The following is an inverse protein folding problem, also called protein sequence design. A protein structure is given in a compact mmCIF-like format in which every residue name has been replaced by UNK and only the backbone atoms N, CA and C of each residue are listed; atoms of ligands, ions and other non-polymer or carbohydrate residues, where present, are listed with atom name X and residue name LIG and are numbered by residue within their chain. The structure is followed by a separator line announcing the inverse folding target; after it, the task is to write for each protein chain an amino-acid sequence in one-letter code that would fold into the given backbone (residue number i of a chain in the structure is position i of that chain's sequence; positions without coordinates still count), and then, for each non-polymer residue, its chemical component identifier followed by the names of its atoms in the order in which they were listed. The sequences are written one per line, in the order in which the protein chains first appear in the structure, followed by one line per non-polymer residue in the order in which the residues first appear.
data_IF_318933004576
#
_entry.id   IF_318933004576
#
_cell.length_a   1.000
_cell.length_b   1.000
_cell.length_c   1.000
_cell.angle_alpha   90.00
_cell.angle_beta   90.00
_cell.angle_gamma   90.00
#
_symmetry.space_group_name_H-M   'P 1'
#
loop_
_entity.id
_entity.type
_entity.pdbx_description
1 polymer ?
#
# COMPACT_ATOMS: atom_id res chain seq x y z
N UNK A 1 -18.88 -0.66 25.34
CA UNK A 1 -19.79 0.70 25.42
C UNK A 1 -21.31 0.62 25.68
N UNK A 2 -22.12 1.78 26.31
CA UNK A 2 -23.75 1.30 26.42
C UNK A 2 -24.38 1.38 25.09
N UNK A 3 -25.46 0.62 24.90
CA UNK A 3 -25.94 0.70 23.64
C UNK A 3 -26.92 1.64 23.54
N UNK A 4 -26.94 2.50 22.63
CA UNK A 4 -27.52 3.71 22.50
C UNK A 4 -28.60 3.49 21.47
N UNK A 5 -28.26 2.56 20.39
CA UNK A 5 -29.29 2.76 19.01
C UNK A 5 -30.27 1.24 19.58
N UNK A 6 -31.30 1.47 18.86
CA UNK A 6 -32.54 0.31 19.02
C UNK A 6 -31.83 -1.08 18.31
N UNK A 7 -30.97 -0.93 17.22
CA UNK A 7 -30.85 -1.92 16.89
C UNK A 7 -29.26 -2.34 18.34
N UNK A 8 -28.70 -1.75 18.68
CA UNK A 8 -27.57 -2.42 19.77
C UNK A 8 -28.06 -3.07 20.81
N UNK A 9 -29.62 -2.35 21.51
CA UNK A 9 -29.61 -2.56 22.73
C UNK A 9 -30.70 -4.23 21.99
N UNK A 10 -31.15 -4.21 21.04
CA UNK A 10 -31.73 -5.61 20.66
C UNK A 10 -30.54 -6.65 20.65
N UNK A 11 -29.50 -6.44 20.11
CA UNK A 11 -28.62 -7.25 20.01
C UNK A 11 -27.80 -7.72 20.74
N UNK A 12 -27.69 -6.65 22.28
CA UNK A 12 -27.31 -7.04 23.71
C UNK A 12 -28.40 -8.27 24.26
N UNK A 13 -30.20 -7.75 23.61
CA UNK A 13 -30.95 -8.43 24.61
C UNK A 13 -30.50 -10.18 24.08
N UNK A 14 -30.75 -10.21 22.48
CA UNK A 14 -30.51 -11.00 21.89
C UNK A 14 -29.54 -11.88 22.03
N UNK A 15 -28.17 -11.54 22.20
CA UNK A 15 -26.58 -12.34 22.67
C UNK A 15 -27.26 -12.89 24.19
N UNK A 16 -27.72 -13.02 25.25
CA UNK A 16 -27.87 -13.63 26.33
C UNK A 16 -28.69 -14.66 25.90
N UNK A 17 -29.43 -15.00 24.92
CA UNK A 17 -30.11 -16.21 24.36
C UNK A 17 -29.28 -17.03 23.72
N UNK A 18 -28.28 -16.51 23.09
CA UNK A 18 -27.54 -17.66 22.18
C UNK A 18 -27.02 -18.43 23.20
N UNK A 19 -26.50 -20.09 22.47
CA UNK A 19 -26.24 -20.76 23.06
C UNK A 19 -25.09 -21.07 23.56
N UNK A 20 -24.51 -21.81 24.45
CA UNK A 20 -23.40 -22.32 25.09
C UNK A 20 -22.66 -22.92 24.14
N UNK A 21 -21.82 -22.96 23.94
CA UNK A 21 -20.95 -24.30 23.28
C UNK A 21 -21.27 -25.25 23.72
N UNK A 22 -21.38 -26.56 22.56
CA UNK A 22 -21.47 -28.56 22.62
C UNK A 22 -20.96 -28.51 23.02
N UNK A 23 -20.71 -29.58 23.56
CA UNK A 23 -19.34 -30.27 23.97
C UNK A 23 -18.37 -30.78 22.43
N UNK A 24 -19.53 -31.16 21.38
CA UNK A 24 -19.06 -31.50 19.69
C UNK A 24 -18.61 -30.41 19.44
N UNK A 25 -19.19 -29.17 19.41
CA UNK A 25 -18.38 -28.03 18.99
C UNK A 25 -16.37 -27.67 19.79
N UNK A 26 -16.75 -27.96 21.11
CA UNK A 26 -15.57 -27.69 22.11
C UNK A 26 -14.29 -28.72 21.46
N UNK A 27 -14.77 -30.17 21.34
CA UNK A 27 -14.09 -31.08 20.49
C UNK A 27 -13.46 -30.61 19.42
N UNK A 28 -14.58 -30.61 18.22
CA UNK A 28 -13.74 -30.27 17.01
C UNK A 28 -12.97 -28.59 17.32
N UNK A 29 -13.16 -28.09 17.76
CA UNK A 29 -12.06 -26.53 18.05
C UNK A 29 -10.82 -27.13 18.59
N UNK A 30 -10.79 -27.92 19.64
CA UNK A 30 -9.57 -28.26 20.24
C UNK A 30 -9.17 -29.06 19.42
N UNK A 31 -9.37 -30.18 18.13
CA UNK A 31 -8.90 -31.04 17.56
C UNK A 31 -8.29 -30.03 16.19
N UNK A 32 -9.31 -29.17 15.88
CA UNK A 32 -8.74 -28.47 14.59
C UNK A 32 -7.95 -26.92 14.80
N UNK A 33 -7.88 -26.68 16.24
CA UNK A 33 -6.71 -25.42 16.26
C UNK A 33 -5.81 -25.11 16.45
N UNK A 34 -5.26 -27.05 16.70
CA UNK A 34 -3.99 -27.04 17.52
C UNK A 34 -3.31 -28.40 16.49
N UNK A 35 -2.10 -27.77 16.89
CA UNK A 35 -1.56 -29.40 16.10
C UNK A 35 -1.35 -29.84 17.41
N UNK A 36 -1.07 -31.31 17.79
CA UNK A 36 -0.87 -32.77 18.19
C UNK A 36 0.39 -33.05 18.06
N UNK A 37 1.24 -33.40 19.67
CA UNK A 37 2.51 -33.69 19.63
C UNK A 37 2.83 -34.90 20.04
N UNK A 38 3.68 -35.97 19.44
CA UNK A 38 4.36 -36.58 20.11
C UNK A 38 5.72 -36.49 19.89
N UNK A 39 6.93 -36.33 21.16
CA UNK A 39 7.61 -36.40 21.84
C UNK A 39 8.38 -37.42 21.85
N UNK A 40 9.49 -37.92 21.13
CA UNK A 40 10.15 -38.62 21.21
C UNK A 40 11.94 -38.27 21.90
N UNK A 41 12.46 -39.51 22.69
CA UNK A 41 13.42 -39.05 23.03
C UNK A 41 14.63 -39.87 22.69
N UNK A 42 15.77 -39.40 23.00
CA UNK A 42 16.85 -40.21 22.49
C UNK A 42 16.85 -41.90 22.85
N UNK A 43 16.01 -42.44 23.42
CA UNK A 43 15.89 -43.40 23.67
C UNK A 43 14.57 -44.35 22.67
N UNK A 44 14.64 -43.44 21.82
CA UNK A 44 13.26 -43.55 20.75
C UNK A 44 11.74 -43.68 21.73
N UNK A 45 11.70 -43.63 22.72
CA UNK A 45 10.47 -43.44 23.30
C UNK A 45 9.47 -42.02 22.80
N UNK A 46 8.42 -42.32 22.01
CA UNK A 46 7.40 -41.54 22.29
C UNK A 46 6.37 -41.30 23.00
N UNK A 47 6.49 -40.28 23.46
CA UNK A 47 5.11 -39.80 24.33
C UNK A 47 4.14 -38.89 23.84
N UNK A 48 2.85 -39.00 24.23
CA UNK A 48 1.75 -38.04 23.49
C UNK A 48 1.19 -37.44 24.25
N UNK A 49 1.42 -36.03 23.68
CA UNK A 49 1.15 -35.10 24.58
C UNK A 49 -0.33 -34.76 24.81
N UNK A 50 -1.36 -35.54 24.37
CA UNK A 50 -2.64 -35.85 24.39
C UNK A 50 -3.28 -36.42 25.55
N UNK A 51 -2.91 -37.48 26.01
CA UNK A 51 -3.03 -38.50 26.83
C UNK A 51 -2.11 -38.41 27.57
N UNK A 52 -0.98 -38.22 27.37
CA UNK A 52 0.67 -38.66 28.36
C UNK A 52 1.18 -40.15 28.00
N UNK A 53 0.67 -41.01 27.13
CA UNK A 53 0.94 -41.93 26.97
C UNK A 53 2.67 -42.48 26.36
N UNK A 54 3.16 -43.30 27.10
CA UNK A 54 4.48 -43.29 26.25
C UNK A 54 4.58 -44.81 25.58
N UNK A 55 5.60 -45.14 24.40
CA UNK A 55 5.57 -46.41 23.68
C UNK A 55 7.18 -46.09 23.04
N UNK A 56 7.65 -47.12 22.54
CA UNK A 56 8.51 -47.02 21.58
C UNK A 56 7.75 -47.87 20.07
N UNK A 57 8.01 -47.02 18.90
CA UNK A 57 7.80 -46.99 17.83
C UNK A 57 8.78 -48.18 17.13
N UNK A 58 8.45 -48.95 16.28
CA UNK A 58 8.95 -50.03 15.53
C UNK A 58 9.61 -48.88 14.43
N UNK A 59 8.88 -48.06 13.55
CA UNK A 59 9.16 -47.44 12.92
C UNK A 59 9.75 -46.12 12.33
N UNK A 60 11.08 -45.78 13.24
CA UNK A 60 11.41 -44.31 13.64
C UNK A 60 12.06 -43.15 12.27
N UNK A 61 11.82 -43.81 10.95
CA UNK A 61 11.84 -42.73 10.10
C UNK A 61 10.48 -42.46 9.33
N UNK A 62 9.79 -43.49 9.06
CA UNK A 62 8.11 -43.21 8.49
C UNK A 62 7.03 -42.60 9.94
N UNK A 63 7.76 -42.17 11.22
CA UNK A 63 7.16 -41.82 11.99
C UNK A 63 7.41 -40.20 12.25
N UNK A 64 8.32 -40.03 11.78
CA UNK A 64 9.14 -38.68 11.61
C UNK A 64 8.92 -38.19 10.39
N UNK A 65 8.52 -38.71 9.41
CA UNK A 65 8.25 -37.89 7.87
C UNK A 65 6.28 -37.95 7.34
N UNK A 66 5.67 -39.00 8.10
CA UNK A 66 4.27 -38.67 8.17
C UNK A 66 3.55 -38.75 9.85
N UNK A 67 4.05 -38.50 10.39
CA UNK A 67 3.82 -38.39 12.05
C UNK A 67 3.01 -40.03 12.33
N UNK A 68 2.61 -40.15 13.46
CA UNK A 68 1.90 -41.50 13.90
C UNK A 68 0.45 -40.91 14.85
N UNK A 69 -0.06 -42.17 14.90
CA UNK A 69 -1.38 -42.40 15.52
C UNK A 69 -1.02 -42.83 17.02
N UNK A 70 -1.52 -41.94 18.28
CA UNK A 70 -1.32 -42.81 19.58
C UNK A 70 -2.03 -43.63 19.57
N UNK A 71 -1.54 -44.93 20.27
CA UNK A 71 -2.31 -46.26 20.56
C UNK A 71 -3.37 -46.29 21.32
N UNK A 72 -2.77 -45.10 22.18
CA UNK A 72 -4.27 -45.32 23.50
C UNK A 72 -5.43 -44.09 23.29
N UNK A 73 -4.81 -43.11 22.54
CA UNK A 73 -6.17 -42.55 22.65
C UNK A 73 -6.31 -41.86 21.01
N UNK A 74 -6.05 -42.53 20.21
CA UNK A 74 -6.12 -42.76 18.64
C UNK A 74 -6.18 -41.32 17.97
N UNK A 75 -5.32 -40.22 18.48
CA UNK A 75 -5.20 -39.08 17.80
C UNK A 75 -3.56 -38.94 17.07
N UNK A 76 -4.00 -38.00 15.87
CA UNK A 76 -2.75 -38.36 15.09
C UNK A 76 -1.62 -37.42 15.84
N UNK A 77 -0.56 -37.59 15.70
CA UNK A 77 0.46 -36.38 16.06
C UNK A 77 1.54 -36.66 15.40
N UNK A 78 1.85 -34.98 15.27
CA UNK A 78 3.45 -34.65 14.74
C UNK A 78 4.35 -34.75 15.71
N UNK A 79 5.53 -35.77 15.14
CA UNK A 79 6.72 -36.47 16.32
C UNK A 79 7.38 -35.05 15.76
N UNK A 80 7.83 -34.79 17.10
CA UNK A 80 8.73 -33.66 17.88
C UNK A 80 9.96 -34.11 18.30
N UNK A 81 11.43 -34.16 18.00
CA UNK A 81 12.75 -34.20 18.17
C UNK A 81 12.89 -33.50 19.30
N UNK A 82 12.65 -32.64 20.32
CA UNK A 82 12.97 -31.93 21.07
C UNK A 82 13.14 -31.73 22.93
N UNK A 83 14.35 -30.97 23.26
CA UNK A 83 13.92 -30.56 24.30
C UNK A 83 12.84 -30.13 25.04
N UNK A 84 11.76 -29.56 24.51
CA UNK A 84 10.89 -28.64 25.31
C UNK A 84 9.64 -29.78 25.86
N UNK A 85 8.84 -29.32 27.05
CA UNK A 85 8.62 -30.51 27.33
C UNK A 85 7.31 -30.19 27.65
N UNK A 86 6.53 -28.52 27.49
CA UNK A 86 5.87 -28.13 27.56
C UNK A 86 5.39 -27.29 26.21
N UNK A 87 4.11 -27.53 25.31
CA UNK A 87 3.83 -26.84 24.47
C UNK A 87 2.72 -26.15 24.69
N UNK A 88 2.20 -24.76 24.49
CA UNK A 88 1.52 -23.78 24.41
C UNK A 88 1.18 -23.11 23.61
N UNK A 89 -0.21 -23.04 23.29
CA UNK A 89 -0.83 -22.81 22.32
C UNK A 89 -2.01 -21.80 22.01
N UNK A 90 -2.59 -20.87 21.01
CA UNK A 90 -3.50 -19.85 21.52
C UNK A 90 -4.17 -19.57 19.93
N UNK A 91 -5.36 -19.92 19.78
CA UNK A 91 -5.47 -20.10 18.07
C UNK A 91 -7.10 -19.61 18.04
N UNK A 92 -7.75 -19.05 16.93
CA UNK A 92 -8.91 -18.67 16.85
C UNK A 92 -9.99 -19.78 16.47
N UNK A 93 -10.59 -20.40 16.60
CA UNK A 93 -12.40 -20.94 16.30
C UNK A 93 -13.34 -20.04 16.58
N UNK A 94 -14.31 -20.38 15.02
CA UNK A 94 -15.39 -19.59 14.72
C UNK A 94 -16.61 -20.00 14.68
N UNK A 95 -17.53 -19.83 15.05
CA UNK A 95 -18.98 -20.20 14.36
C UNK A 95 -20.54 -19.71 13.76
N UNK A 96 -20.49 -19.83 12.69
CA UNK A 96 -21.60 -19.23 11.98
C UNK A 96 -22.92 -19.69 12.02
N UNK A 97 -23.87 -19.06 12.80
CA UNK A 97 -25.41 -19.11 13.22
C UNK A 97 -25.99 -18.59 13.21
N UNK A 98 -27.19 -18.61 13.30
CA UNK A 98 -28.42 -17.25 13.17
C UNK A 98 -29.27 -16.88 14.72
N UNK A 99 -29.52 -15.79 14.70
CA UNK A 99 -30.30 -15.00 15.99
C UNK A 99 -31.31 -14.65 15.72
N UNK A 100 -33.01 -15.24 15.84
CA UNK A 100 -33.74 -14.14 15.17
C UNK A 100 -33.88 -13.22 14.06
N UNK A 101 -33.27 -14.09 13.17
CA UNK A 101 -33.26 -13.05 11.50
C UNK A 101 -31.77 -12.71 11.50
N UNK A 102 -30.77 -12.34 12.44
CA UNK A 102 -29.11 -12.42 12.37
C UNK A 102 -28.50 -12.73 11.44
N UNK A 103 -27.76 -12.59 11.17
CA UNK A 103 -26.94 -13.35 10.56
C UNK A 103 -25.61 -13.53 11.46
N UNK A 104 -25.09 -14.62 12.60
CA UNK A 104 -23.91 -14.04 13.46
C UNK A 104 -22.88 -15.16 13.26
N UNK A 105 -21.72 -14.22 13.80
CA UNK A 105 -20.63 -14.93 13.57
C UNK A 105 -19.64 -14.96 14.86
N UNK A 106 -19.71 -15.81 15.86
CA UNK A 106 -18.97 -16.17 16.90
C UNK A 106 -17.53 -16.52 17.29
N UNK A 107 -16.91 -16.11 17.55
CA UNK A 107 -15.14 -16.27 17.73
C UNK A 107 -14.83 -16.39 19.15
N UNK A 108 -14.35 -17.40 18.87
CA UNK A 108 -13.53 -18.10 20.30
C UNK A 108 -12.35 -18.03 20.42
N UNK A 109 -11.82 -17.72 21.09
CA UNK A 109 -10.07 -17.41 21.83
C UNK A 109 -9.92 -19.26 22.52
N UNK A 110 -9.61 -20.25 21.69
CA UNK A 110 -9.25 -21.78 22.33
C UNK A 110 -7.64 -21.66 22.72
N UNK A 111 -7.56 -22.23 23.65
CA UNK A 111 -5.80 -22.31 24.43
C UNK A 111 -5.26 -23.69 24.41
N UNK A 112 -4.61 -24.23 24.43
CA UNK A 112 -3.70 -25.18 24.90
C UNK A 112 -2.46 -25.38 25.75
N UNK A 113 -2.46 -26.47 26.61
CA UNK A 113 -1.32 -26.89 27.57
C UNK A 113 -1.16 -28.11 26.93
N UNK A 114 -0.30 -28.80 26.25
CA UNK A 114 0.18 -29.85 26.08
C UNK A 114 1.49 -30.42 27.20
N UNK A 115 1.76 -31.06 27.88
CA UNK A 115 2.75 -31.68 28.78
C UNK A 115 3.21 -32.82 28.55
N UNK A 116 4.36 -32.77 27.80
CA UNK A 116 4.60 -34.31 28.36
C UNK A 116 4.24 -35.41 28.94
N UNK A 117 3.48 -36.72 29.22
CA UNK A 117 3.49 -37.37 29.99
C UNK A 117 2.33 -36.54 31.05
N UNK A 118 1.87 -35.88 30.56
CA UNK A 118 0.50 -35.12 31.46
C UNK A 118 -0.88 -35.16 30.41
N UNK A 119 -1.84 -35.17 30.62
CA UNK A 119 -3.17 -35.08 29.69
C UNK A 119 -3.13 -33.54 29.82
N UNK A 120 -3.57 -33.86 28.32
CA UNK A 120 -3.75 -32.10 27.55
C UNK A 120 -4.80 -31.22 28.17
N UNK A 121 -4.43 -30.10 28.35
CA UNK A 121 -5.49 -29.08 28.84
C UNK A 121 -5.89 -27.76 27.91
N UNK A 122 -7.24 -27.68 28.18
CA UNK A 122 -7.81 -26.69 26.93
C UNK A 122 -8.57 -25.62 28.17
N UNK A 123 -8.58 -24.34 27.30
CA UNK A 123 -9.94 -23.96 27.49
C UNK A 123 -10.12 -22.93 26.32
N UNK A 124 -11.48 -22.56 26.48
CA UNK A 124 -11.82 -21.55 25.32
C UNK A 124 -13.20 -20.70 25.81
N UNK A 125 -12.55 -19.46 25.21
CA UNK A 125 -13.47 -18.42 25.87
C UNK A 125 -14.18 -17.49 24.51
N UNK A 126 -15.60 -17.24 24.42
CA UNK A 126 -15.85 -16.48 23.22
C UNK A 126 -15.25 -15.21 23.94
N UNK A 127 -14.88 -14.77 22.45
CA UNK A 127 -14.71 -12.94 22.81
C UNK A 127 -15.13 -12.21 22.21
N UNK A 128 -15.50 -12.56 20.71
CA UNK A 128 -15.85 -11.54 19.98
C UNK A 128 -17.15 -11.97 19.13
N UNK A 129 -18.19 -11.65 18.63
CA UNK A 129 -19.19 -11.60 17.78
C UNK A 129 -19.42 -10.72 16.57
N UNK A 130 -19.53 -11.11 15.26
CA UNK A 130 -20.21 -10.12 14.84
C UNK A 130 -21.71 -9.95 14.11
N UNK A 131 -22.91 -9.36 14.53
CA UNK A 131 -23.89 -9.36 14.12
C UNK A 131 -24.32 -8.92 13.04
N UNK A 132 -25.40 -9.12 11.95
CA UNK A 132 -24.87 -8.39 10.43
C UNK A 132 -27.19 -8.32 10.56
N UNK A 133 -27.57 -7.67 10.44
CA UNK A 133 -28.84 -7.22 9.77
C UNK A 133 -28.96 -8.00 8.54
N UNK A 134 -30.36 -8.58 7.72
CA UNK A 134 -30.70 -8.63 6.54
C UNK A 134 -30.81 -7.51 5.77
N UNK A 135 -30.59 -6.39 5.79
CA UNK A 135 -30.25 -5.16 5.33
C UNK A 135 -29.01 -4.94 5.45
N UNK A 136 -27.80 -5.49 5.75
CA UNK A 136 -26.43 -5.27 5.79
C UNK A 136 -25.58 -4.21 7.24
N UNK A 137 -26.51 -3.82 7.72
CA UNK A 137 -25.79 -2.96 8.89
C UNK A 137 -25.91 -4.02 10.09
N UNK A 138 -24.40 -3.62 10.51
CA UNK A 138 -23.88 -4.63 11.66
C UNK A 138 -23.17 -4.01 13.01
N UNK A 139 -23.25 -4.76 13.73
CA UNK A 139 -22.48 -4.22 15.19
C UNK A 139 -21.62 -5.54 15.59
N UNK A 140 -20.86 -4.82 15.96
CA UNK A 140 -19.55 -5.67 16.96
C UNK A 140 -20.05 -5.92 18.97
N UNK A 141 -19.92 -6.80 19.42
CA UNK A 141 -20.03 -7.48 20.58
C UNK A 141 -18.61 -7.93 20.78
N UNK A 142 -17.69 -7.50 21.49
CA UNK A 142 -16.58 -8.11 22.22
C UNK A 142 -16.24 -7.39 23.76
N UNK A 143 -15.57 -8.81 23.93
CA UNK A 143 -15.01 -8.46 25.91
C UNK A 143 -14.36 -7.34 25.29
N UNK A 144 -13.78 -6.99 26.55
CA UNK A 144 -12.33 -5.91 26.73
C UNK A 144 -11.43 -6.34 26.20
N UNK A 145 -10.11 -5.54 25.47
CA UNK A 145 -8.89 -6.16 24.99
C UNK A 145 -8.12 -5.16 25.57
N UNK A 146 -7.08 -5.83 26.01
CA UNK A 146 -5.91 -4.80 26.79
C UNK A 146 -5.34 -3.90 25.24
N UNK A 147 -5.01 -3.36 25.52
CA UNK A 147 -4.10 -2.36 24.48
C UNK A 147 -2.61 -2.70 24.51
N UNK A 148 -1.68 -3.43 23.42
CA UNK A 148 -0.59 -3.37 23.19
C UNK A 148 -0.13 -3.42 21.88
N UNK A 149 1.04 -2.89 21.82
CA UNK A 149 1.84 -2.54 20.57
C UNK A 149 2.43 -4.02 19.88
N UNK A 150 2.74 -4.96 20.74
CA UNK A 150 3.08 -6.41 20.70
C UNK A 150 2.29 -7.31 20.30
N UNK A 151 0.82 -7.19 21.48
CA UNK A 151 0.28 -8.65 21.50
C UNK A 151 -1.46 -7.91 20.75
N UNK A 152 -1.49 -9.06 19.53
CA UNK A 152 -3.09 -8.14 19.38
C UNK A 152 -4.30 -8.99 20.31
N UNK A 153 -4.25 -10.32 20.65
CA UNK A 153 -4.80 -11.41 21.83
C UNK A 153 -4.79 -11.39 22.70
N UNK A 154 -5.00 -10.00 23.57
CA UNK A 154 -4.90 -9.56 24.92
C UNK A 154 -6.26 -9.35 25.18
N UNK A 155 -7.21 -11.03 25.05
CA UNK A 155 -8.47 -10.62 25.67
C UNK A 155 -8.58 -10.72 27.17
N UNK A 156 -9.48 -9.76 27.83
CA UNK A 156 -9.93 -9.57 28.99
C UNK A 156 -10.93 -10.93 29.48
N UNK A 157 -10.57 -11.93 29.36
CA UNK A 157 -11.80 -13.03 29.43
C UNK A 157 -12.57 -13.20 30.51
N UNK A 158 -12.51 -12.60 31.47
CA UNK A 158 -13.54 -11.90 32.51
C UNK A 158 -14.51 -10.63 32.64
N UNK A 159 -14.06 -9.84 31.44
CA UNK A 159 -14.91 -8.81 31.09
C UNK A 159 -16.13 -9.20 30.18
N UNK A 160 -17.16 -8.57 29.94
CA UNK A 160 -18.63 -8.58 29.77
C UNK A 160 -18.06 -8.41 28.37
N UNK A 161 -19.38 -8.85 27.96
CA UNK A 161 -19.47 -8.99 26.21
C UNK A 161 -20.88 -7.95 25.80
N UNK A 162 -19.64 -6.51 25.20
CA UNK A 162 -20.26 -5.50 25.31
C UNK A 162 -19.77 -5.42 23.87
N UNK A 163 -21.41 -3.71 23.23
CA UNK A 163 -20.92 -3.01 21.92
C UNK A 163 -19.71 -2.68 22.31
N UNK A 164 -18.75 -2.66 21.17
CA UNK A 164 -17.10 -2.20 20.96
C UNK A 164 -17.83 -1.06 19.51
N UNK A 165 -17.29 -0.20 19.29
CA UNK A 165 -16.65 0.41 17.98
C UNK A 165 -15.94 0.18 17.22
N UNK A 166 -16.08 -0.10 16.12
CA UNK A 166 -15.00 -1.01 15.67
C UNK A 166 -13.86 0.43 14.56
N UNK A 167 -14.31 1.80 14.85
CA UNK A 167 -13.75 3.23 14.57
C UNK A 167 -12.89 3.14 12.86
N UNK A 168 -12.72 2.26 12.22
CA UNK A 168 -11.74 1.88 11.46
C UNK A 168 -10.81 1.00 11.64
N UNK A 169 -10.33 0.63 12.75
CA UNK A 169 -9.51 -0.27 12.90
C UNK A 169 -9.97 -1.51 12.93
N UNK A 170 -8.55 -2.79 12.40
CA UNK A 170 -9.18 -3.74 11.79
C UNK A 170 -9.26 -5.08 13.32
N UNK A 171 -9.54 -4.32 13.94
CA UNK A 171 -9.24 -5.12 15.49
C UNK A 171 -10.14 -6.41 15.78
N UNK A 172 -11.50 -6.53 14.95
CA UNK A 172 -11.95 -7.15 14.98
C UNK A 172 -12.40 -8.49 13.98
N UNK A 173 -10.97 -7.78 12.60
CA UNK A 173 -11.17 -8.79 11.72
C UNK A 173 -10.12 -9.94 11.72
N UNK A 174 -11.29 -10.76 13.07
CA UNK A 174 -10.13 -11.67 13.02
C UNK A 174 -10.19 -13.23 12.36
N UNK A 175 -9.15 -13.54 12.53
CA UNK A 175 -9.30 -14.54 11.16
C UNK A 175 -8.69 -16.09 11.79
N UNK A 176 -10.14 -17.10 11.61
CA UNK A 176 -9.92 -18.19 12.93
C UNK A 176 -9.14 -18.96 11.81
N UNK A 177 -8.43 -20.21 13.11
CA UNK A 177 -7.75 -20.75 11.74
C UNK A 177 -8.74 -22.20 11.57
N UNK A 178 -9.79 -22.24 12.47
CA UNK A 178 -11.12 -23.00 11.50
C UNK A 178 -12.60 -22.47 12.13
N UNK A 179 -13.16 -22.88 11.17
CA UNK A 179 -14.99 -22.67 11.30
C UNK A 179 -15.89 -23.88 11.52
N UNK A 180 -16.53 -24.05 12.28
CA UNK A 180 -17.23 -25.27 12.72
C UNK A 180 -17.94 -25.55 11.46
N UNK A 181 -18.24 -26.77 11.14
CA UNK A 181 -18.83 -27.31 9.50
C UNK A 181 -20.05 -26.66 9.39
N UNK A 182 -21.04 -26.98 10.72
CA UNK A 182 -22.84 -27.21 10.77
C UNK A 182 -22.77 -25.45 10.98
N UNK A 183 -23.12 -24.57 9.70
CA UNK A 183 -23.22 -23.45 9.40
C UNK A 183 -25.01 -23.03 9.30
N UNK A 184 -24.76 -22.13 10.08
CA UNK A 184 -26.66 -21.31 9.72
C UNK A 184 -26.68 -20.19 9.14
N UNK A 185 -27.37 -19.90 7.78
CA UNK A 185 -27.28 -18.88 6.73
C UNK A 185 -28.75 -18.58 7.01
N UNK A 186 -28.78 -16.88 6.62
CA UNK A 186 -30.03 -16.60 6.98
C UNK A 186 -30.66 -16.14 5.43
N UNK A 187 -31.86 -16.52 5.13
CA UNK A 187 -32.07 -16.52 3.77
C UNK A 187 -31.66 -15.08 2.74
N UNK A 188 -31.40 -14.03 3.15
CA UNK A 188 -31.42 -12.80 2.35
C UNK A 188 -30.05 -13.32 1.96
N UNK A 189 -28.68 -13.93 2.48
CA UNK A 189 -27.57 -14.55 1.79
C UNK A 189 -27.60 -15.34 0.78
N UNK A 190 -28.50 -16.49 0.78
CA UNK A 190 -28.33 -17.62 0.32
C UNK A 190 -28.92 -17.31 -0.82
N UNK A 191 -30.20 -16.27 -0.79
CA UNK A 191 -30.63 -15.38 -2.27
C UNK A 191 -29.92 -14.09 -2.64
N UNK A 192 -28.89 -14.07 -2.23
CA UNK A 192 -27.80 -13.02 -2.67
C UNK A 192 -26.52 -14.11 -3.51
N UNK A 193 -26.93 -14.90 -3.53
CA UNK A 193 -26.01 -15.72 -4.55
C UNK A 193 -25.15 -16.68 -3.61
N UNK A 194 -25.24 -16.73 -2.07
CA UNK A 194 -24.08 -17.67 -1.59
C UNK A 194 -24.30 -19.14 -1.52
N UNK A 195 -23.30 -19.94 -1.77
CA UNK A 195 -23.05 -21.47 -2.46
C UNK A 195 -22.69 -22.18 -1.30
N UNK A 196 -21.87 -21.08 -0.25
CA UNK A 196 -21.04 -22.44 1.06
C UNK A 196 -19.55 -21.58 0.51
N UNK A 197 -19.28 -21.59 -0.25
CA UNK A 197 -17.73 -20.67 -0.65
C UNK A 197 -17.39 -19.53 -0.23
N UNK A 198 -17.06 -18.97 -0.07
CA UNK A 198 -15.98 -17.73 0.51
C UNK A 198 -15.04 -17.15 -0.52
N UNK A 199 -15.17 -17.87 -1.05
CA UNK A 199 -13.80 -17.25 -2.30
C UNK A 199 -12.77 -16.72 -1.96
N UNK A 200 -12.01 -16.97 -0.69
CA UNK A 200 -11.06 -16.33 0.08
C UNK A 200 -11.08 -14.76 0.91
N UNK A 201 -12.09 -14.55 1.07
CA UNK A 201 -12.69 -13.36 1.48
C UNK A 201 -13.51 -14.07 2.79
N UNK A 202 -13.30 -13.27 4.25
CA UNK A 202 -13.34 -13.67 5.41
C UNK A 202 -14.97 -13.21 5.50
N UNK A 203 -15.92 -14.00 6.58
CA UNK A 203 -17.23 -14.81 6.46
C UNK A 203 -18.27 -13.47 6.64
N UNK A 204 -17.45 -12.65 7.71
CA UNK A 204 -17.70 -10.76 7.84
C UNK A 204 -17.78 -10.13 6.69
N UNK A 205 -16.76 -10.07 6.18
CA UNK A 205 -16.79 -9.10 4.92
C UNK A 205 -17.23 -9.36 3.93
N UNK A 206 -17.55 -11.01 3.63
CA UNK A 206 -18.42 -11.35 2.70
C UNK A 206 -19.80 -11.23 2.76
N UNK A 207 -20.47 -11.66 4.00
CA UNK A 207 -21.79 -11.45 4.39
C UNK A 207 -22.45 -9.86 4.08
N UNK A 208 -21.61 -9.44 4.58
CA UNK A 208 -21.77 -7.71 4.46
C UNK A 208 -21.69 -7.14 3.71
N UNK A 209 -20.77 -7.80 2.49
CA UNK A 209 -20.99 -7.27 1.31
C UNK A 209 -22.07 -7.32 0.61
N UNK A 210 -22.46 -8.21 0.59
CA UNK A 210 -23.31 -8.98 -0.44
C UNK A 210 -25.02 -8.87 -0.03
N UNK A 211 -25.30 -8.14 1.30
CA UNK A 211 -26.13 -7.45 1.52
C UNK A 211 -26.36 -6.27 1.63
N UNK A 212 -25.46 -5.36 2.13
CA UNK A 212 -25.23 -3.76 1.56
C UNK A 212 -24.81 -3.41 0.28
N UNK A 213 -24.48 -3.92 -0.79
CA UNK A 213 -23.93 -3.18 -1.82
C UNK A 213 -24.12 -4.05 -3.07
N UNK A 214 -25.06 -4.17 -3.48
CA UNK A 214 -25.77 -4.80 -4.96
C UNK A 214 -24.59 -4.94 -6.28
N UNK A 215 -23.75 -4.35 -6.14
CA UNK A 215 -22.53 -4.23 -6.48
C UNK A 215 -21.86 -6.26 -6.53
N UNK A 216 -21.34 -5.93 -5.16
CA UNK A 216 -20.72 -6.93 -4.39
C UNK A 216 -21.45 -8.51 -4.99
N UNK A 217 -22.56 -8.01 -4.49
CA UNK A 217 -23.98 -9.37 -5.19
C UNK A 217 -23.82 -9.78 -6.67
N UNK A 218 -23.71 -8.58 -7.50
CA UNK A 218 -23.22 -8.62 -8.73
C UNK A 218 -21.82 -9.50 -9.38
N UNK A 219 -21.05 -8.96 -8.64
CA UNK A 219 -19.48 -9.89 -8.52
C UNK A 219 -19.66 -10.92 -8.46
N UNK A 220 -20.51 -11.35 -7.31
CA UNK A 220 -20.27 -12.96 -6.92
C UNK A 220 -20.93 -13.70 -7.80
N UNK A 221 -22.65 -13.68 -8.01
CA UNK A 221 -23.33 -13.96 -8.68
C UNK A 221 -22.81 -14.49 -10.43
N UNK A 222 -21.86 -13.75 -10.71
CA UNK A 222 -21.06 -13.51 -12.05
C UNK A 222 -19.74 -14.26 -12.42
N UNK A 223 -19.60 -14.73 -10.97
CA UNK A 223 -18.37 -15.16 -10.77
C UNK A 223 -17.01 -14.68 -11.38
N UNK A 224 -17.51 -12.94 -10.73
CA UNK A 224 -15.99 -12.33 -10.28
C UNK A 224 -15.32 -12.50 -9.20
N UNK A 225 -15.17 -13.88 -9.01
CA UNK A 225 -14.38 -13.76 -7.55
C UNK A 225 -13.12 -13.00 -7.39
N UNK A 226 -12.13 -13.06 -8.21
CA UNK A 226 -10.98 -12.17 -8.06
C UNK A 226 -11.38 -10.90 -7.86
N UNK A 227 -12.27 -10.18 -8.76
CA UNK A 227 -12.58 -8.72 -8.75
C UNK A 227 -13.45 -8.05 -6.93
N UNK A 228 -14.26 -9.45 -6.97
CA UNK A 228 -15.29 -8.80 -5.69
C UNK A 228 -13.85 -8.98 -4.42
N UNK A 229 -13.09 -10.03 -4.53
CA UNK A 229 -12.28 -9.86 -3.34
C UNK A 229 -11.24 -8.90 -3.18
N UNK A 230 -11.14 -8.45 -4.82
CA UNK A 230 -10.29 -7.13 -4.81
C UNK A 230 -10.88 -5.81 -4.11
N UNK A 231 -12.42 -5.80 -4.49
CA UNK A 231 -13.13 -4.66 -3.79
C UNK A 231 -13.54 -4.60 -2.78
N UNK A 232 -13.50 -5.81 -2.21
CA UNK A 232 -13.77 -5.43 -0.54
C UNK A 232 -12.83 -4.96 0.25
N UNK A 233 -11.21 -5.55 -0.17
CA UNK A 233 -10.12 -5.27 0.61
C UNK A 233 -9.29 -3.91 0.15
N UNK A 234 -9.98 -3.94 -1.24
CA UNK A 234 -9.14 -1.99 -1.19
C UNK A 234 -9.93 -0.76 -1.52
N UNK A 235 -9.83 0.62 -1.08
CA UNK A 235 -10.66 1.65 -0.65
C UNK A 235 -10.45 1.87 -2.22
N UNK A 236 -11.36 1.81 -3.28
CA UNK A 236 -11.50 2.92 -4.24
C UNK A 236 -12.80 3.05 -4.74
N UNK A 237 -13.01 4.09 -5.72
CA UNK A 237 -14.56 4.02 -6.40
C UNK A 237 -14.96 3.34 -7.33
N UNK A 238 -15.59 2.11 -6.69
CA UNK A 238 -15.81 1.02 -8.05
C UNK A 238 -16.92 1.98 -8.79
N UNK A 239 -17.50 2.86 -8.35
CA UNK A 239 -18.61 3.51 -9.44
C UNK A 239 -17.96 3.96 -10.47
N UNK A 240 -16.84 4.20 -10.58
CA UNK A 240 -16.06 4.99 -11.84
C UNK A 240 -15.74 3.75 -12.48
N UNK A 241 -15.52 2.52 -12.52
CA UNK A 241 -15.30 1.38 -13.01
C UNK A 241 -16.17 0.72 -13.55
N UNK A 242 -17.43 0.93 -12.89
CA UNK A 242 -18.50 -0.35 -12.82
C UNK A 242 -19.30 -0.61 -13.95
N UNK A 243 -18.93 0.39 -15.35
CA UNK A 243 -19.41 0.52 -16.45
C UNK A 243 -18.54 -0.92 -17.26
N UNK A 244 -17.20 -0.14 -16.75
CA UNK A 244 -16.40 -0.99 -17.51
C UNK A 244 -16.45 -2.90 -17.13
N UNK A 245 -16.75 -2.80 -16.01
CA UNK A 245 -16.78 -4.35 -15.14
C UNK A 245 -17.79 -5.03 -15.76
N UNK A 246 -19.27 -4.21 -15.80
CA UNK A 246 -20.28 -4.87 -16.54
C UNK A 246 -19.88 -5.06 -17.72
N UNK A 247 -19.07 -4.38 -18.56
CA UNK A 247 -19.05 -4.87 -20.21
C UNK A 247 -18.23 -5.98 -20.14
N UNK A 248 -17.33 -6.53 -19.02
CA UNK A 248 -16.29 -8.04 -18.88
C UNK A 248 -17.40 -8.49 -18.44
N UNK A 249 -18.32 -8.64 -17.77
CA UNK A 249 -19.39 -9.26 -17.33
C UNK A 249 -20.41 -10.04 -18.43
N UNK A 250 -20.87 -8.48 -19.32
CA UNK A 250 -21.37 -9.28 -20.70
C UNK A 250 -21.01 -9.95 -21.90
N UNK A 251 -19.50 -10.34 -21.31
CA UNK A 251 -18.76 -10.16 -22.86
C UNK A 251 -18.29 -11.99 -22.35
N UNK A 252 -18.37 -12.36 -21.11
CA UNK A 252 -18.08 -13.65 -20.21
C UNK A 252 -16.46 -13.26 -20.30
N UNK A 253 -16.04 -11.90 -20.06
CA UNK A 253 -14.32 -12.00 -19.61
C UNK A 253 -14.39 -11.68 -18.12
N UNK A 254 -13.63 -13.09 -16.93
CA UNK A 254 -13.53 -12.88 -16.03
C UNK A 254 -12.18 -11.76 -15.77
N UNK A 255 -12.14 -10.98 -14.71
CA UNK A 255 -11.21 -10.37 -14.29
C UNK A 255 -10.20 -11.20 -13.63
N UNK A 256 -9.21 -11.18 -13.80
CA UNK A 256 -8.60 -12.24 -13.19
C UNK A 256 -7.27 -11.81 -12.14
N UNK A 257 -7.03 -10.82 -12.16
CA UNK A 257 -6.30 -9.43 -11.11
C UNK A 257 -6.60 -8.27 -10.93
N UNK A 258 -8.04 -7.82 -9.82
CA UNK A 258 -8.55 -6.69 -10.03
C UNK A 258 -7.80 -5.35 -10.09
N UNK A 259 -6.49 -5.58 -8.86
CA UNK A 259 -5.27 -4.58 -9.04
C UNK A 259 -5.24 -3.99 -10.96
N UNK A 260 -4.22 -5.04 -11.39
CA UNK A 260 -3.69 -5.04 -12.94
C UNK A 260 -4.62 -4.92 -13.38
N UNK A 261 -5.87 -5.04 -13.37
CA UNK A 261 -6.98 -4.20 -14.64
C UNK A 261 -7.77 -3.29 -14.24
N UNK A 262 -7.55 -2.53 -12.96
CA UNK A 262 -7.65 -1.33 -12.54
C UNK A 262 -6.92 0.06 -12.87
N UNK A 263 -5.85 -0.68 -13.09
CA UNK A 263 -4.58 0.06 -13.49
C UNK A 263 -4.59 0.03 -14.90
N UNK A 264 -4.89 -1.04 -15.67
CA UNK A 264 -5.18 -0.72 -16.81
C UNK A 264 -5.85 0.15 -17.69
N UNK A 265 -7.01 0.08 -16.62
CA UNK A 265 -8.51 1.11 -16.81
C UNK A 265 -8.20 2.78 -16.74
N UNK A 266 -6.79 2.65 -15.95
CA UNK A 266 -6.69 4.00 -15.55
C UNK A 266 -5.66 4.72 -16.83
N UNK A 267 -5.19 3.75 -17.52
CA UNK A 267 -3.68 3.78 -18.26
C UNK A 267 -4.62 3.84 -19.98
N UNK A 268 -5.86 3.00 -19.68
CA UNK A 268 -6.83 3.18 -21.02
C UNK A 268 -7.40 4.56 -21.04
N UNK A 269 -7.56 5.19 -20.37
CA UNK A 269 -8.42 6.43 -19.72
C UNK A 269 -7.01 7.60 -20.30
N UNK A 270 -6.17 7.81 -19.42
CA UNK A 270 -5.42 8.32 -19.67
C UNK A 270 -4.96 8.95 -20.70
N UNK A 271 -4.39 7.73 -22.00
CA UNK A 271 -4.47 7.48 -23.33
C UNK A 271 -5.35 7.66 -24.51
N UNK A 272 -6.65 8.60 -23.65
CA UNK A 272 -7.87 8.90 -24.60
C UNK A 272 -8.90 7.69 -24.69
N UNK A 273 -8.53 6.36 -24.46
CA UNK A 273 -9.16 4.95 -25.01
C UNK A 273 -10.29 4.71 -24.26
N UNK A 274 -11.53 4.16 -24.94
CA UNK A 274 -12.91 4.02 -24.58
C UNK A 274 -13.15 3.08 -23.62
N UNK A 275 -12.96 3.55 -22.56
CA UNK A 275 -13.21 2.46 -21.31
C UNK A 275 -14.29 1.94 -20.76
N UNK A 276 -15.41 1.72 -21.95
CA UNK A 276 -16.92 1.23 -22.19
C UNK A 276 -16.56 0.41 -23.65
N UNK A 277 -15.71 0.32 -24.14
CA UNK A 277 -15.57 -1.11 -25.51
C UNK A 277 -14.91 -1.65 -25.04
N UNK A 278 -15.61 -3.35 -25.26
CA UNK A 278 -14.90 -4.62 -24.48
C UNK A 278 -13.65 -4.71 -25.36
N UNK A 279 -13.21 -4.62 -26.59
CA UNK A 279 -11.78 -4.21 -27.13
C UNK A 279 -10.74 -4.09 -26.04
N UNK A 280 -10.92 -2.82 -25.51
CA UNK A 280 -10.19 -2.60 -24.42
C UNK A 280 -10.13 -3.23 -23.09
N UNK A 281 -11.32 -3.17 -22.29
CA UNK A 281 -11.75 -3.32 -21.05
C UNK A 281 -11.29 -5.54 -20.77
N UNK A 282 -11.59 -5.86 -22.04
CA UNK A 282 -11.06 -7.15 -21.87
C UNK A 282 -10.25 -8.01 -22.62
N UNK A 283 -9.03 -7.98 -22.31
CA UNK A 283 -8.00 -8.27 -22.94
C UNK A 283 -7.49 -9.79 -22.74
N UNK A 284 -7.20 -10.20 -24.02
CA UNK A 284 -6.82 -11.51 -23.75
C UNK A 284 -6.36 -11.85 -22.76
N UNK A 285 -5.04 -11.02 -22.77
CA UNK A 285 -3.38 -11.55 -21.52
C UNK A 285 -3.91 -10.03 -20.99
N UNK A 286 -4.51 -10.21 -19.74
CA UNK A 286 -4.37 -9.00 -19.29
C UNK A 286 -2.54 -8.20 -18.62
N UNK A 287 -1.77 -9.17 -18.40
CA UNK A 287 -0.64 -8.41 -17.92
C UNK A 287 0.24 -8.15 -19.23
N UNK A 288 0.09 -8.67 -20.59
CA UNK A 288 0.53 -8.30 -21.50
C UNK A 288 0.27 -7.16 -22.49
N UNK A 289 -1.16 -6.87 -22.02
CA UNK A 289 -2.11 -5.52 -22.31
C UNK A 289 -1.75 -4.51 -21.42
N UNK A 290 -1.54 -4.40 -20.25
CA UNK A 290 -1.20 -4.02 -19.62
C UNK A 290 0.00 -3.07 -19.99
N UNK A 291 1.26 -4.23 -20.06
CA UNK A 291 2.50 -3.24 -19.75
C UNK A 291 3.11 -3.08 -21.11
N UNK A 292 1.89 -3.00 -22.05
CA UNK A 292 2.03 -2.53 -23.65
C UNK A 292 1.56 -1.23 -23.27
N UNK A 293 0.53 -1.23 -22.30
CA UNK A 293 -0.26 0.28 -21.79
C UNK A 293 0.23 1.22 -21.09
N UNK A 294 1.20 0.36 -20.16
CA UNK A 294 2.22 1.45 -19.28
C UNK A 294 3.76 2.04 -20.33
N UNK A 295 4.02 0.80 -21.02
CA UNK A 295 5.03 1.36 -22.05
C UNK A 295 4.91 2.61 -23.29
N UNK A 296 3.41 2.44 -23.72
CA UNK A 296 2.83 3.56 -24.20
C UNK A 296 2.89 5.12 -23.27
N UNK A 297 2.33 4.72 -22.37
CA UNK A 297 2.08 6.25 -21.44
C UNK A 297 3.37 7.01 -21.01
N UNK A 298 4.40 5.89 -20.83
CA UNK A 298 6.30 6.60 -20.14
C UNK A 298 6.26 7.58 -21.67
N UNK A 299 6.05 6.65 -23.00
CA UNK A 299 6.62 7.19 -24.11
C UNK A 299 5.84 8.42 -24.25
N UNK A 300 4.91 8.88 -23.77
CA UNK A 300 3.69 10.27 -24.19
C UNK A 300 4.08 11.16 -23.10
N UNK A 301 4.32 10.12 -21.29
CA UNK A 301 5.22 11.40 -20.85
C UNK A 301 6.61 11.84 -20.80
N UNK A 302 7.34 11.10 -21.59
CA UNK A 302 8.94 11.61 -22.10
C UNK A 302 8.48 12.97 -22.91
N UNK A 303 7.55 12.76 -23.87
CA UNK A 303 7.34 13.64 -25.27
C UNK A 303 6.81 14.61 -24.55
N UNK A 304 5.62 14.35 -23.78
CA UNK A 304 5.27 15.33 -22.80
C UNK A 304 5.74 16.59 -21.70
N UNK A 305 7.00 15.95 -21.33
CA UNK A 305 8.05 16.94 -20.56
C UNK A 305 9.20 17.00 -21.61
N UNK A 306 9.79 16.74 -22.41
CA UNK A 306 10.48 17.18 -23.88
C UNK A 306 10.12 18.56 -24.04
N UNK A 307 8.90 18.85 -24.47
CA UNK A 307 7.81 19.83 -25.30
C UNK A 307 7.56 20.42 -24.05
N UNK A 308 7.46 20.06 -22.82
CA UNK A 308 7.76 21.07 -21.58
C UNK A 308 8.65 22.04 -21.13
N UNK A 309 9.71 21.10 -21.15
CA UNK A 309 11.13 21.57 -21.15
C UNK A 309 11.54 22.18 -22.25
N UNK A 310 10.98 22.19 -23.75
CA UNK A 310 11.39 22.82 -24.75
C UNK A 310 10.53 24.56 -24.87
N UNK A 311 9.33 24.11 -24.36
CA UNK A 311 8.86 25.41 -24.24
C UNK A 311 9.27 26.47 -23.14
N UNK A 312 9.43 26.15 -21.86
CA UNK A 312 10.08 26.42 -20.70
C UNK A 312 11.68 27.10 -20.92
N UNK A 313 12.11 26.43 -21.61
CA UNK A 313 13.27 26.88 -22.69
C UNK A 313 13.28 28.50 -23.64
N UNK A 314 12.12 28.21 -24.42
CA UNK A 314 11.68 29.74 -25.40
C UNK A 314 10.96 30.48 -24.30
N UNK A 315 10.83 30.17 -23.13
CA UNK A 315 10.29 31.25 -22.66
C UNK A 315 10.99 32.12 -21.81
N UNK A 316 12.45 31.29 -21.10
CA UNK A 316 13.25 31.81 -20.66
C UNK A 316 14.17 32.88 -21.30
N UNK A 317 14.31 32.26 -22.66
CA UNK A 317 15.07 32.95 -23.58
C UNK A 317 14.50 34.32 -23.89
N UNK A 318 13.00 34.29 -24.52
CA UNK A 318 12.09 35.23 -24.56
C UNK A 318 12.08 36.47 -23.52
N UNK A 319 12.31 35.79 -22.19
CA UNK A 319 12.08 36.85 -21.08
C UNK A 319 13.61 36.89 -20.64
N UNK A 320 14.68 36.51 -20.72
CA UNK A 320 16.20 36.94 -20.92
C UNK A 320 16.22 37.84 -21.97
N UNK A 321 15.88 38.12 -23.01
CA UNK A 321 16.02 39.36 -24.14
C UNK A 321 15.05 40.06 -23.94
N UNK A 322 13.76 40.07 -22.97
CA UNK A 322 12.98 41.04 -22.41
C UNK A 322 14.09 42.03 -21.47
N UNK A 323 14.59 40.98 -20.39
CA UNK A 323 15.11 41.85 -19.20
C UNK A 323 16.13 42.54 -19.60
N UNK A 324 17.16 42.10 -20.37
CA UNK A 324 18.84 41.90 -20.55
C UNK A 324 19.00 42.37 -22.02
N UNK A 325 18.14 42.25 -22.87
CA UNK A 325 18.41 42.48 -24.39
C UNK A 325 18.98 44.08 -24.25
N UNK A 326 18.65 45.17 -23.88
CA UNK A 326 19.07 46.34 -24.11
C UNK A 326 20.71 46.51 -23.53
N UNK A 327 21.49 45.71 -23.25
CA UNK A 327 22.68 45.29 -22.51
C UNK A 327 23.64 44.16 -23.81
N UNK A 328 22.45 43.82 -24.94
CA UNK A 328 23.34 42.97 -25.71
C UNK A 328 24.36 44.06 -26.82
N UNK A 329 25.60 42.73 -27.46
CA UNK A 329 26.29 43.88 -27.86
C UNK A 329 27.01 44.62 -27.00
N UNK A 330 27.31 44.86 -25.90
CA UNK A 330 27.87 45.38 -24.90
C UNK A 330 29.30 44.87 -24.73
N UNK A 331 30.62 45.22 -25.28
CA UNK A 331 31.74 44.66 -25.28
C UNK A 331 33.08 45.80 -24.54
N UNK A 332 33.67 45.06 -23.69
CA UNK A 332 34.57 45.96 -23.11
C UNK A 332 36.06 45.35 -23.32
N UNK A 333 36.99 46.18 -23.47
CA UNK A 333 38.29 45.63 -23.91
C UNK A 333 39.64 46.85 -23.53
N UNK A 334 40.37 45.88 -23.64
CA UNK A 334 42.08 47.06 -22.95
C UNK A 334 42.87 46.07 -23.69
N UNK A 335 42.79 45.64 -25.06
CA UNK A 335 44.18 45.11 -25.92
C UNK A 335 44.32 44.02 -25.42
N UNK A 336 44.32 42.96 -24.42
CA UNK A 336 44.43 42.05 -23.82
C UNK A 336 43.11 41.30 -23.90
N UNK A 337 42.52 41.56 -22.63
CA UNK A 337 40.79 41.03 -22.48
C UNK A 337 39.59 41.64 -22.93
N UNK A 338 38.92 40.74 -23.48
CA UNK A 338 37.80 41.12 -23.79
C UNK A 338 36.48 40.76 -22.78
N UNK A 339 36.09 41.36 -22.36
CA UNK A 339 34.77 41.29 -21.50
C UNK A 339 33.45 41.58 -22.44
N UNK A 340 32.46 40.43 -22.34
CA UNK A 340 30.90 40.58 -23.33
C UNK A 340 30.22 40.27 -22.57
N UNK A 341 28.91 40.59 -22.34
CA UNK A 341 27.56 40.73 -21.82
C UNK A 341 27.41 38.91 -22.88
N UNK A 342 26.52 38.18 -21.98
CA UNK A 342 26.29 37.17 -21.89
C UNK A 342 24.67 37.09 -22.54
N UNK A 343 24.84 36.86 -24.32
CA UNK A 343 23.55 37.20 -24.94
C UNK A 343 22.37 36.13 -24.90
N UNK A 344 22.27 34.90 -24.59
CA UNK A 344 21.47 34.01 -24.74
C UNK A 344 21.42 32.87 -23.49
N UNK A 345 20.32 32.59 -23.23
CA UNK A 345 20.07 31.35 -22.36
C UNK A 345 21.16 30.39 -22.04
N UNK A 346 21.33 29.69 -23.41
CA UNK A 346 21.70 28.72 -23.85
C UNK A 346 23.31 28.71 -23.98
N UNK A 347 23.59 30.54 -24.33
CA UNK A 347 25.14 30.66 -23.49
C UNK A 347 25.60 30.64 -22.22
N UNK A 348 24.56 31.52 -21.53
CA UNK A 348 24.53 30.98 -19.89
C UNK A 348 25.19 29.59 -19.67
N UNK A 349 23.98 29.02 -19.93
CA UNK A 349 24.21 27.04 -19.43
C UNK A 349 25.82 26.78 -20.26
N UNK A 350 26.52 27.44 -21.21
CA UNK A 350 27.43 26.72 -21.94
C UNK A 350 28.86 27.39 -20.94
N UNK A 351 28.73 28.48 -20.62
CA UNK A 351 29.17 29.46 -19.64
C UNK A 351 29.65 28.50 -18.39
N UNK A 352 28.43 28.34 -17.65
CA UNK A 352 28.43 27.62 -16.02
C UNK A 352 28.81 25.86 -16.41
N UNK A 353 28.96 25.67 -17.54
CA UNK A 353 29.31 24.42 -17.67
C UNK A 353 30.97 24.18 -17.93
N UNK A 354 31.14 25.54 -18.89
CA UNK A 354 32.77 25.34 -19.25
C UNK A 354 33.48 25.71 -17.85
N UNK A 355 33.32 27.05 -17.21
CA UNK A 355 33.75 27.54 -15.98
C UNK A 355 33.55 26.72 -14.40
N UNK A 356 32.49 25.28 -14.60
CA UNK A 356 32.30 24.72 -13.68
C UNK A 356 31.35 25.64 -12.05
N UNK A 357 30.84 26.57 -12.91
CA UNK A 357 30.24 26.78 -11.33
C UNK A 357 28.91 27.72 -11.70
N UNK A 358 28.03 27.69 -10.78
CA UNK A 358 26.24 27.84 -10.45
C UNK A 358 25.63 29.08 -11.78
N UNK A 359 26.15 29.19 -12.86
CA UNK A 359 25.79 30.92 -13.21
C UNK A 359 24.49 30.27 -14.30
N UNK A 360 24.60 28.73 -14.70
CA UNK A 360 23.17 28.63 -15.37
C UNK A 360 21.66 28.70 -15.18
N UNK A 361 21.64 29.25 -13.81
CA UNK A 361 20.37 29.41 -14.12
C UNK A 361 19.99 31.05 -13.07
N UNK A 362 21.13 32.02 -13.86
CA UNK A 362 21.44 33.37 -13.44
C UNK A 362 20.62 34.18 -14.39
N UNK A 363 20.21 33.56 -15.28
CA UNK A 363 19.10 34.56 -16.30
C UNK A 363 17.65 34.79 -15.82
N UNK A 364 17.48 34.40 -14.44
CA UNK A 364 16.27 34.74 -13.55
C UNK A 364 16.35 35.38 -12.64
N UNK A 365 17.63 36.47 -12.71
CA UNK A 365 18.38 37.52 -12.11
C UNK A 365 17.57 38.96 -12.78
N UNK A 366 16.81 39.33 -11.88
CA UNK A 366 16.14 40.65 -13.02
C UNK A 366 17.12 41.82 -12.45
N UNK A 367 18.20 41.62 -11.24
CA UNK A 367 19.00 42.84 -10.96
C UNK A 367 20.67 42.56 -11.11
N UNK A 368 20.49 41.44 -12.24
CA UNK A 368 21.99 40.64 -12.40
C UNK A 368 22.33 40.84 -13.99
N UNK A 369 23.58 41.47 -14.21
CA UNK A 369 24.38 41.15 -15.74
C UNK A 369 25.01 40.33 -15.51
N UNK A 370 25.65 39.34 -16.68
CA UNK A 370 26.39 37.95 -16.84
C UNK A 370 26.78 38.66 -17.71
N UNK A 371 28.43 38.79 -17.54
CA UNK A 371 29.50 38.71 -18.69
C UNK A 371 30.74 38.01 -18.45
N UNK A 372 31.26 37.35 -19.57
CA UNK A 372 32.08 36.31 -20.00
C UNK A 372 33.63 36.93 -20.23
N UNK A 373 34.24 37.08 -19.27
CA UNK A 373 35.91 37.75 -20.21
C UNK A 373 36.37 36.34 -20.72
N UNK A 374 37.22 37.17 -21.67
CA UNK A 374 37.98 36.27 -22.44
C UNK A 374 39.05 36.66 -22.85
N UNK A 375 40.37 35.62 -23.21
CA UNK A 375 41.52 36.29 -23.37
C UNK A 375 41.87 35.13 -25.33
N UNK A 376 41.70 35.87 -26.01
CA UNK A 376 42.40 34.87 -27.26
C UNK A 376 41.38 33.89 -27.66
N UNK A 377 39.79 34.26 -27.00
CA UNK A 377 38.56 33.21 -27.46
C UNK A 377 38.50 32.52 -26.31
N UNK A 378 39.47 32.51 -25.06
CA UNK A 378 39.21 31.41 -24.43
C UNK A 378 38.93 31.87 -23.17
N UNK A 379 37.97 31.44 -22.18
CA UNK A 379 37.21 32.02 -21.22
C UNK A 379 38.17 31.50 -20.05
N UNK A 380 37.93 33.18 -19.45
CA UNK A 380 39.11 33.10 -17.78
C UNK A 380 38.28 33.48 -17.08
N UNK A 381 37.13 34.19 -16.59
CA UNK A 381 36.12 34.80 -15.71
C UNK A 381 34.75 35.16 -15.96
N UNK A 382 33.87 34.51 -15.19
CA UNK A 382 32.36 35.06 -15.79
C UNK A 382 32.55 36.38 -14.53
N UNK A 383 31.61 37.45 -14.58
CA UNK A 383 31.80 38.28 -13.95
C UNK A 383 30.40 38.87 -13.81
N UNK A 384 29.92 38.93 -12.73
CA UNK A 384 28.37 38.94 -12.14
C UNK A 384 27.96 40.85 -11.59
N UNK A 385 27.46 41.31 -12.73
CA UNK A 385 27.38 43.31 -12.12
C UNK A 385 25.70 43.24 -11.58
N UNK A 386 26.28 43.94 -10.34
CA UNK A 386 24.81 44.21 -9.91
C UNK A 386 24.09 45.26 -10.34
N UNK A 387 22.74 45.62 -11.31
CA UNK A 387 22.31 46.48 -12.30
C UNK A 387 21.40 47.74 -11.24
N UNK A 388 21.82 47.71 -10.00
CA UNK A 388 21.39 48.56 -9.35
C UNK A 388 22.50 49.76 -8.83
N UNK A 389 23.50 48.82 -8.53
CA UNK A 389 24.57 49.71 -7.93
C UNK A 389 25.36 49.38 -9.04
N UNK A 390 25.60 49.46 -10.26
CA UNK A 390 26.87 49.12 -11.26
C UNK A 390 27.97 48.42 -10.78
N UNK A 391 27.96 47.91 -9.91
CA UNK A 391 29.58 47.25 -9.81
C UNK A 391 29.27 45.60 -9.57
N UNK A 392 30.69 45.49 -9.53
CA UNK A 392 30.86 43.66 -9.86
C UNK A 392 30.66 43.18 -8.63
N UNK A 393 29.69 42.12 -8.67
CA UNK A 393 29.32 41.73 -7.12
C UNK A 393 30.00 40.33 -7.20
N UNK A 394 30.18 39.55 -8.45
CA UNK A 394 31.62 38.55 -8.19
C UNK A 394 31.99 38.18 -9.68
N UNK A 395 33.46 37.91 -9.17
CA UNK A 395 34.18 37.82 -10.42
C UNK A 395 34.95 36.12 -10.35
N UNK A 396 34.89 35.72 -11.01
CA UNK A 396 35.29 33.87 -11.01
C UNK A 396 35.80 33.61 -11.93
N UNK A 397 37.10 32.65 -11.90
CA UNK A 397 37.29 31.69 -12.70
C UNK A 397 36.84 30.70 -12.88
N UNK A 398 37.14 29.71 -13.51
CA UNK A 398 37.50 28.17 -13.29
C UNK A 398 37.48 27.20 -11.82
N UNK A 399 36.04 27.06 -11.66
CA UNK A 399 36.03 25.95 -9.75
C UNK A 399 35.84 27.29 -8.79
N UNK A 400 35.48 28.57 -8.94
CA UNK A 400 35.72 29.58 -8.40
C UNK A 400 36.84 30.16 -7.42
N UNK A 401 38.19 29.68 -8.70
CA UNK A 401 39.29 30.76 -8.47
C UNK A 401 39.43 32.28 -9.08
N UNK A 402 40.45 33.16 -8.04
CA UNK A 402 40.74 34.35 -8.84
C UNK A 402 41.76 33.88 -10.13
N UNK A 403 41.79 34.29 -11.58
CA UNK A 403 42.40 34.44 -12.10
C UNK A 403 43.91 35.64 -11.58
N UNK A 404 44.74 35.78 -12.47
CA UNK A 404 45.85 36.39 -12.51
C UNK A 404 45.31 37.92 -13.06
N UNK A 405 44.36 37.73 -13.58
CA UNK A 405 43.69 38.93 -14.15
C UNK A 405 42.20 39.52 -13.67
N UNK A 406 41.91 38.83 -12.35
CA UNK A 406 40.63 38.89 -11.58
C UNK A 406 40.49 40.75 -11.50
N UNK A 407 41.53 41.57 -10.61
CA UNK A 407 41.22 42.97 -10.28
C UNK A 407 41.32 43.75 -11.65
N UNK A 408 42.19 43.45 -12.49
CA UNK A 408 42.05 43.81 -14.51
C UNK A 408 40.79 43.73 -14.88
N UNK A 409 40.09 42.37 -14.80
CA UNK A 409 38.71 42.57 -15.30
C UNK A 409 37.74 43.70 -14.31
N UNK A 410 37.73 43.07 -12.85
CA UNK A 410 36.89 43.97 -11.95
C UNK A 410 36.83 45.44 -12.74
N UNK A 411 38.05 45.97 -12.60
CA UNK A 411 38.45 47.26 -13.29
C UNK A 411 38.12 48.09 -14.29
N UNK A 412 38.10 46.66 -15.55
CA UNK A 412 37.64 47.09 -16.62
C UNK A 412 35.99 47.17 -17.05
N UNK A 413 36.07 46.41 -16.13
CA UNK A 413 34.54 46.64 -15.92
C UNK A 413 33.45 47.37 -15.35
N UNK A 414 34.21 48.00 -13.94
CA UNK A 414 33.79 49.32 -13.14
C UNK A 414 34.04 50.50 -14.34
N UNK A 415 35.15 50.56 -14.75
CA UNK A 415 35.52 51.79 -15.50
C UNK A 415 34.63 52.04 -16.68
N UNK A 416 33.96 50.81 -17.17
CA UNK A 416 32.92 51.21 -18.29
C UNK A 416 31.32 50.88 -18.19
N UNK A 417 31.07 51.04 -16.48
CA UNK A 417 29.81 50.99 -15.66
C UNK A 417 29.08 52.13 -16.19
N UNK A 418 29.34 53.13 -16.79
CA UNK A 418 28.77 54.22 -17.37
C UNK A 418 28.02 53.86 -18.78
N UNK A 419 28.81 52.79 -19.45
CA UNK A 419 27.89 52.82 -21.02
C UNK A 419 27.02 51.77 -20.17
N UNK A 420 26.93 50.89 -19.26
CA UNK A 420 25.57 50.23 -18.65
C UNK A 420 24.54 50.85 -18.45
N UNK A 421 25.06 52.32 -17.66
CA UNK A 421 24.09 53.41 -17.23
C UNK A 421 23.42 53.75 -18.38
N UNK A 422 24.07 54.39 -19.40
CA UNK A 422 23.38 54.57 -20.38
C UNK A 422 22.80 53.90 -21.06
N UNK A 423 22.81 51.83 -21.77
CA UNK A 423 21.64 51.61 -21.92
C UNK A 423 20.37 51.46 -21.10
N UNK A 424 20.88 51.47 -19.59
CA UNK A 424 19.06 51.75 -19.22
C UNK A 424 18.33 52.55 -19.37
N UNK A 425 19.23 53.54 -19.43
CA UNK A 425 18.17 55.06 -19.72
C UNK A 425 18.25 55.39 -20.90
N UNK A 426 18.20 54.53 -21.83
CA UNK A 426 18.02 54.74 -23.37
C UNK A 426 16.71 53.00 -23.66
N UNK A 427 16.57 52.65 -22.57
CA UNK A 427 15.66 51.46 -22.82
C UNK A 427 14.14 52.16 -22.08
#
# INVERSE_FOLDING_TARGET
MKPKTTLQKEIIRLGTTLPELTSAQRTYAFRHCFKHYGKRNAKGVITCTECGHAWKSGHSLADTICGCTCPNCGTELEIVDTRKRVFTDCEYFSIITTCKGYQVIRFFLAKSRQKVGQKAKYSICEVAQRWIAPDGRSETVARLRGMSILYYDLWIEDSPMEIRKNNGHRVYDIAPVCTYPRQRIIPEIKRNGFDGNFHGILPYDFFKAILSDSRAETLLKSGQYPMLSYYLRNRFNMSEYWQSVKICIRNGYTIPDGSTWRDMVDLLRYLGKDINSPKYVCPQNLKTEHDKLVWKSERQREREKTEKERQEALENEKDYLKAKGMFFGLTFTDNLILVKVIESVAEMFAEGRAMHHCVGQYHKREDSLILSATIDGERIETVEVDLRTLKVVQSRGVCNSNTEYHDRIIKLVEDNAEQIRQRMNAA
#
